data_IF_061470311030
#
_entry.id   IF_061470311030
#
_cell.length_a   1.000
_cell.length_b   1.000
_cell.length_c   1.000
_cell.angle_alpha   90.00
_cell.angle_beta   90.00
_cell.angle_gamma   90.00
#
_symmetry.space_group_name_H-M   'P 1'
#
loop_
_entity.id
_entity.type
_entity.pdbx_description
1 polymer ?
#
# COMPACT_ATOMS: atom_id res chain seq x y z
N UNK A 1 -34.40 8.69 7.70
CA UNK A 1 -33.37 9.91 8.27
C UNK A 1 -32.35 8.99 8.03
N UNK A 2 -31.32 10.21 7.34
CA UNK A 2 -29.92 9.25 6.91
C UNK A 2 -28.80 10.36 7.63
N UNK A 3 -28.33 9.53 8.66
CA UNK A 3 -27.20 9.89 9.76
C UNK A 3 -26.20 9.87 8.98
N UNK A 4 -25.60 11.28 8.70
CA UNK A 4 -24.02 11.86 8.62
C UNK A 4 -23.36 11.85 9.47
N UNK A 5 -23.27 10.53 10.23
CA UNK A 5 -22.38 10.11 11.15
C UNK A 5 -21.08 10.23 10.64
N UNK A 6 -19.83 11.19 10.61
CA UNK A 6 -18.60 10.92 11.41
C UNK A 6 -17.68 10.68 10.40
N UNK A 7 -17.05 11.32 9.24
CA UNK A 7 -15.51 10.75 9.03
C UNK A 7 -14.76 11.27 9.60
N UNK A 8 -14.87 11.67 10.71
CA UNK A 8 -13.88 12.00 11.90
C UNK A 8 -12.81 10.95 12.78
N UNK A 9 -13.80 9.66 12.40
CA UNK A 9 -13.04 8.76 13.60
C UNK A 9 -11.95 7.99 12.85
N UNK A 10 -11.70 8.14 11.19
CA UNK A 10 -10.81 7.44 10.53
C UNK A 10 -9.47 7.98 10.21
N UNK A 11 -9.32 9.46 10.64
CA UNK A 11 -8.51 10.44 9.93
C UNK A 11 -7.17 10.30 11.34
N UNK A 12 -7.79 9.81 12.95
CA UNK A 12 -7.04 9.50 13.87
C UNK A 12 -6.62 8.36 13.67
N UNK A 13 -6.78 7.17 13.46
CA UNK A 13 -6.39 6.07 13.24
C UNK A 13 -5.04 5.48 12.21
N UNK A 14 -4.99 6.59 11.48
CA UNK A 14 -4.03 6.76 10.42
C UNK A 14 -2.84 7.58 10.71
N UNK A 15 -2.59 8.62 11.96
CA UNK A 15 -1.61 9.50 12.03
C UNK A 15 -1.00 9.12 12.92
N UNK A 16 -0.88 7.96 13.52
CA UNK A 16 -0.49 7.77 15.09
C UNK A 16 0.65 6.23 15.26
N UNK A 17 0.30 5.19 13.67
CA UNK A 17 0.69 3.92 13.43
C UNK A 17 2.42 4.09 13.24
N UNK A 18 3.10 3.64 14.19
CA UNK A 18 4.52 3.59 13.45
C UNK A 18 4.47 2.07 12.66
N UNK A 19 4.90 2.46 11.73
CA UNK A 19 5.18 1.36 10.55
C UNK A 19 5.75 0.45 11.32
N UNK A 20 5.56 -0.36 11.39
CA UNK A 20 6.13 -1.78 11.79
C UNK A 20 6.05 -2.79 10.88
N UNK A 21 6.92 -3.16 9.59
CA UNK A 21 6.28 -4.23 8.38
C UNK A 21 6.71 -5.20 9.07
N UNK A 22 6.22 -6.27 8.78
CA UNK A 22 5.74 -7.87 9.22
C UNK A 22 6.71 -8.35 8.18
N UNK A 23 6.97 -9.78 8.57
CA UNK A 23 7.74 -10.44 7.81
C UNK A 23 7.48 -10.91 6.17
N UNK A 24 7.64 -10.59 5.17
CA UNK A 24 6.71 -10.68 3.72
C UNK A 24 6.47 -9.46 3.28
N UNK A 25 6.47 -8.38 4.14
CA UNK A 25 6.19 -7.41 3.61
C UNK A 25 7.64 -6.05 3.22
N UNK A 26 6.80 -5.36 1.98
CA UNK A 26 8.14 -4.40 1.59
C UNK A 26 7.33 -3.08 1.75
N UNK A 27 8.13 -2.02 1.44
CA UNK A 27 8.10 -0.89 0.96
C UNK A 27 7.96 -0.75 -0.38
N UNK A 28 6.99 -0.12 -1.03
CA UNK A 28 6.95 -0.36 -2.75
C UNK A 28 6.33 1.61 -2.92
N UNK A 29 7.08 1.69 -4.77
CA UNK A 29 6.96 3.08 -4.66
C UNK A 29 5.28 2.86 -5.51
N UNK A 30 4.26 3.44 -5.72
CA UNK A 30 3.31 3.32 -7.16
C UNK A 30 3.81 4.28 -8.46
N UNK A 31 4.43 3.48 -9.17
CA UNK A 31 4.42 4.08 -10.72
C UNK A 31 3.33 4.29 -11.41
N UNK A 32 2.14 3.25 -11.40
CA UNK A 32 0.97 3.37 -12.19
C UNK A 32 -0.52 3.00 -11.78
N UNK A 33 -1.27 3.73 -12.08
CA UNK A 33 -2.84 3.23 -11.39
C UNK A 33 -2.98 2.60 -12.62
N UNK A 34 -3.23 1.05 -12.73
CA UNK A 34 -4.02 0.15 -13.69
C UNK A 34 -5.61 0.02 -13.99
N UNK A 35 -6.18 0.36 -13.28
CA UNK A 35 -7.40 -0.07 -13.11
C UNK A 35 -8.10 -1.31 -12.37
N UNK A 36 -9.29 -1.66 -12.13
CA UNK A 36 -9.65 -2.61 -11.91
C UNK A 36 -8.98 -3.36 -10.28
N UNK A 37 -8.89 -2.65 -9.47
CA UNK A 37 -7.52 -2.49 -8.26
C UNK A 37 -6.67 -2.99 -8.00
N UNK A 38 -6.07 -2.87 -9.27
CA UNK A 38 -4.48 -2.84 -9.53
C UNK A 38 -3.30 -2.06 -9.91
N UNK A 39 -2.59 -1.81 -9.42
CA UNK A 39 -1.49 -0.35 -9.28
C UNK A 39 0.03 -1.51 -9.79
N UNK A 40 0.76 -0.87 -10.72
CA UNK A 40 1.96 -0.96 -10.68
C UNK A 40 2.83 -0.38 -9.81
N UNK A 41 3.92 -0.81 -8.61
CA UNK A 41 4.49 -1.03 -7.69
C UNK A 41 5.99 -0.69 -8.18
N UNK A 42 6.88 -0.11 -7.68
CA UNK A 42 8.39 -0.44 -8.32
C UNK A 42 9.24 -1.20 -6.43
N UNK A 43 9.97 -1.88 -5.98
CA UNK A 43 10.29 -2.06 -5.09
C UNK A 43 12.02 -1.00 -5.05
N UNK A 44 12.82 -1.14 -4.13
CA UNK A 44 13.88 -0.29 -4.04
C UNK A 44 14.68 -0.90 -5.00
N UNK A 45 14.78 -1.87 -5.42
CA UNK A 45 15.74 -2.79 -6.40
C UNK A 45 15.33 -2.11 -7.90
N UNK A 46 14.40 -1.82 -8.24
CA UNK A 46 13.73 -0.91 -9.68
C UNK A 46 12.44 -1.88 -10.27
N UNK A 47 12.50 -3.22 -9.67
CA UNK A 47 11.64 -4.27 -10.38
C UNK A 47 10.40 -3.64 -10.05
N UNK A 48 9.59 -3.73 -11.23
CA UNK A 48 8.37 -3.55 -11.02
C UNK A 48 7.25 -4.35 -11.23
N UNK A 49 6.26 -4.66 -10.13
CA UNK A 49 5.29 -5.70 -10.37
C UNK A 49 3.72 -4.73 -9.98
N UNK A 50 2.68 -5.57 -9.91
CA UNK A 50 1.34 -5.76 -9.78
C UNK A 50 1.17 -5.96 -9.14
N UNK A 51 0.64 -4.71 -7.87
CA UNK A 51 -0.42 -5.44 -6.71
C UNK A 51 -1.40 -4.58 -6.59
N UNK A 52 -2.29 -5.65 -6.08
CA UNK A 52 -3.92 -5.57 -5.84
C UNK A 52 -3.72 -4.73 -4.67
N UNK A 53 -4.78 -3.54 -4.93
CA UNK A 53 -5.30 -2.29 -3.96
C UNK A 53 -6.72 -2.62 -3.56
N UNK A 54 -6.98 -3.11 -1.95
CA UNK A 54 -8.10 -3.57 -1.26
C UNK A 54 -9.08 -2.56 -1.64
N UNK A 55 -10.47 -3.01 -2.01
CA UNK A 55 -11.39 -1.80 -2.13
C UNK A 55 -11.65 -0.94 -0.55
N UNK A 56 -11.15 -1.74 0.21
CA UNK A 56 -11.41 -1.39 1.32
C UNK A 56 -10.43 0.21 1.67
N UNK A 57 -8.76 0.31 1.83
CA UNK A 57 -8.30 1.06 1.18
C UNK A 57 -8.33 1.97 0.18
N UNK A 58 -8.81 1.56 -0.85
CA UNK A 58 -8.95 2.53 -2.07
C UNK A 58 -10.15 3.54 -1.48
N UNK A 59 -11.51 3.26 -0.84
CA UNK A 59 -12.24 4.14 0.06
C UNK A 59 -11.64 5.04 0.60
N UNK A 60 -10.88 4.91 2.06
CA UNK A 60 -10.56 5.07 2.57
C UNK A 60 -9.19 6.54 2.19
N UNK A 61 -8.47 5.91 1.57
CA UNK A 61 -6.56 6.64 0.90
C UNK A 61 -6.77 6.83 -0.33
N UNK A 62 -6.79 8.06 -0.44
CA UNK A 62 -5.93 8.48 -2.08
C UNK A 62 -4.51 8.35 -2.31
N UNK A 63 -4.48 7.30 -3.40
CA UNK A 63 -3.28 6.80 -4.24
C UNK A 63 -3.11 7.91 -5.61
N UNK A 64 -1.77 8.13 -5.36
CA UNK A 64 -0.94 8.85 -6.98
C UNK A 64 -0.12 8.40 -7.06
N UNK A 65 0.09 8.31 -8.58
CA UNK A 65 1.85 8.22 -9.00
C UNK A 65 2.79 8.86 -7.80
N UNK A 66 3.73 7.76 -7.19
CA UNK A 66 4.73 8.53 -6.45
C UNK A 66 4.67 8.07 -5.34
N UNK A 67 2.96 8.15 -4.44
CA UNK A 67 2.75 7.56 -3.11
C UNK A 67 3.73 5.83 -3.08
N UNK A 68 4.20 5.81 -1.65
CA UNK A 68 4.74 4.91 -1.16
C UNK A 68 3.39 3.96 -0.28
N UNK A 69 3.69 2.51 -0.55
CA UNK A 69 2.41 1.81 -0.09
C UNK A 69 3.12 0.48 0.68
N UNK A 70 2.76 -0.13 1.76
CA UNK A 70 3.25 -1.00 1.87
C UNK A 70 2.78 -2.34 1.47
N UNK A 71 3.42 -3.49 0.80
CA UNK A 71 2.94 -4.44 -0.38
C UNK A 71 3.40 -5.58 1.09
N UNK A 72 2.45 -6.49 0.97
CA UNK A 72 2.39 -7.96 1.62
C UNK A 72 3.00 -9.10 0.35
N UNK A 73 4.55 -9.41 -0.37
CA UNK A 73 4.70 -10.17 -1.05
C UNK A 73 4.87 -11.61 -0.85
N UNK A 74 3.97 -12.23 0.39
CA UNK A 74 3.88 -14.06 0.75
C UNK A 74 3.44 -14.09 -0.48
N UNK A 75 2.36 -13.69 -1.35
CA UNK A 75 1.38 -14.03 -2.06
C UNK A 75 1.93 -14.24 -3.85
N UNK A 76 3.64 -14.00 -3.60
CA UNK A 76 4.12 -13.76 -4.76
C UNK A 76 4.56 -14.89 -5.57
N UNK A 77 4.95 -15.63 -4.21
CA UNK A 77 5.07 -17.14 -4.64
C UNK A 77 3.85 -17.99 -5.34
N UNK A 78 3.09 -17.70 -4.62
CA UNK A 78 1.53 -18.56 -5.01
C UNK A 78 1.27 -17.63 -6.70
N UNK A 79 1.79 -16.70 -6.54
CA UNK A 79 1.30 -15.68 -7.75
C UNK A 79 1.99 -15.97 -8.88
N UNK A 80 3.06 -16.49 -8.74
CA UNK A 80 4.15 -16.75 -9.89
C UNK A 80 3.40 -18.39 -10.27
N UNK A 81 3.37 -19.19 -9.39
CA UNK A 81 2.88 -20.72 -9.52
C UNK A 81 1.29 -20.72 -10.23
N UNK A 82 0.89 -19.74 -9.70
CA UNK A 82 -0.75 -19.68 -10.43
C UNK A 82 -1.04 -19.03 -11.33
N UNK A 83 0.36 -18.35 -12.42
CA UNK A 83 0.53 -17.56 -13.68
C UNK A 83 -0.12 -16.48 -13.78
N UNK A 84 -0.43 -15.82 -12.16
CA UNK A 84 -1.23 -14.71 -11.82
C UNK A 84 -0.50 -13.57 -12.31
N UNK A 85 -0.27 -12.26 -13.01
CA UNK A 85 0.14 -11.29 -12.86
C UNK A 85 0.30 -10.18 -11.84
N UNK A 86 -0.33 -10.46 -10.67
CA UNK A 86 -0.40 -9.56 -9.52
C UNK A 86 0.40 -10.39 -8.52
N UNK A 87 1.59 -9.99 -8.22
CA UNK A 87 2.17 -10.51 -7.48
C UNK A 87 2.09 -10.34 -5.87
N UNK A 88 1.15 -9.16 -5.85
CA UNK A 88 1.27 -8.59 -4.02
C UNK A 88 -0.46 -8.11 -3.56
N UNK A 89 -0.27 -7.86 -2.69
CA UNK A 89 -1.20 -6.97 -1.91
C UNK A 89 -1.22 -5.82 -1.39
N UNK A 90 -1.49 -4.80 -1.59
CA UNK A 90 -1.10 -3.22 -0.69
C UNK A 90 -2.36 -3.93 1.18
N UNK A 91 -1.03 -3.40 2.01
CA UNK A 91 -1.53 -3.83 3.31
C UNK A 91 -1.81 -2.09 3.23
N UNK A 92 -1.10 -1.42 3.24
CA UNK A 92 -1.57 0.32 4.09
C UNK A 92 -0.52 1.36 2.67
N UNK A 93 -1.70 2.39 2.87
CA UNK A 93 -0.57 3.61 2.03
C UNK A 93 0.25 4.28 3.00
N UNK A 94 1.18 4.69 2.55
CA UNK A 94 1.91 5.38 3.52
C UNK A 94 1.77 6.87 3.08
N UNK A 95 1.73 7.91 4.59
CA UNK A 95 1.39 9.32 4.82
C UNK A 95 2.99 9.87 4.54
N UNK A 96 3.28 11.10 3.73
CA UNK A 96 4.35 12.04 3.76
C UNK A 96 5.43 12.05 5.19
N UNK A 97 4.33 12.41 6.04
CA UNK A 97 4.91 11.86 7.60
C UNK A 97 5.64 10.94 7.80
N UNK A 98 4.94 9.32 7.55
CA UNK A 98 5.62 8.17 7.85
C UNK A 98 6.84 7.62 6.74
N UNK A 99 6.64 8.44 5.49
CA UNK A 99 7.64 8.35 4.57
C UNK A 99 8.80 8.95 5.24
N UNK A 100 8.84 10.21 5.47
CA UNK A 100 10.08 10.89 6.22
C UNK A 100 10.24 10.45 7.63
N UNK A 101 9.71 9.74 8.46
CA UNK A 101 9.99 8.85 9.77
C UNK A 101 10.97 7.67 9.09
N UNK A 102 10.52 6.70 8.21
CA UNK A 102 11.09 5.92 7.58
C UNK A 102 12.46 6.42 6.73
N UNK A 103 12.68 7.40 6.30
CA UNK A 103 13.85 8.14 5.94
C UNK A 103 14.80 8.58 6.79
N UNK A 104 14.54 8.57 8.04
CA UNK A 104 15.00 9.49 9.39
C UNK A 104 15.78 8.22 9.45
N UNK A 105 15.03 6.51 9.87
CA UNK A 105 15.43 5.79 10.32
C UNK A 105 15.92 4.65 9.74
N UNK A 106 17.25 4.99 9.17
CA UNK A 106 17.91 3.47 8.64
C UNK A 106 18.20 3.00 9.84
N UNK A 107 17.63 1.72 9.71
CA UNK A 107 18.42 0.50 10.17
C UNK A 107 19.81 0.46 9.95
#
# INVERSE_FOLDING_TARGET
>A
MAMRGGRKNLKRATEEKHITLQDGQGIMQVVSLRGANIIEVMDASGNKLLALFPAKIQKSMWIKRGSFVVVDESGKEKALESGSKVACLVSQVLFSKQVRELEKSPE
#
